data_IF_868211083631
#
_entry.id   IF_868211083631
#
_cell.length_a   1.000
_cell.length_b   1.000
_cell.length_c   1.000
_cell.angle_alpha   90.00
_cell.angle_beta   90.00
_cell.angle_gamma   90.00
#
_symmetry.space_group_name_H-M   'P 1'
#
loop_
_entity.id
_entity.type
_entity.pdbx_description
1 polymer ?
#
# COMPACT_ATOMS: atom_id res chain seq x y z
N UNK A 1 -15.01 0.19 -23.03
CA UNK A 1 -13.94 0.74 -23.72
C UNK A 1 -13.27 1.61 -22.86
N UNK A 2 -11.66 2.00 -22.53
CA UNK A 2 -11.73 2.93 -21.96
C UNK A 2 -10.38 3.61 -23.43
N UNK A 3 -10.56 5.00 -22.98
CA UNK A 3 -9.70 5.54 -23.63
C UNK A 3 -8.32 5.56 -23.56
N UNK A 4 -7.29 5.76 -24.26
CA UNK A 4 -5.60 5.85 -23.66
C UNK A 4 -5.35 6.71 -22.75
N UNK A 5 -5.01 6.66 -21.25
CA UNK A 5 -4.93 7.89 -20.37
C UNK A 5 -3.05 8.42 -20.67
N UNK A 6 -2.49 8.03 -21.99
CA UNK A 6 -1.11 8.48 -22.21
C UNK A 6 -1.26 9.52 -23.11
N UNK A 7 -1.94 9.46 -24.24
CA UNK A 7 -2.53 10.17 -25.63
C UNK A 7 -3.36 10.48 -25.60
N UNK A 8 -4.76 10.14 -24.97
CA UNK A 8 -6.00 10.60 -24.86
C UNK A 8 -6.82 10.70 -26.28
N UNK A 9 -5.94 9.77 -27.33
CA UNK A 9 -6.17 9.82 -28.43
C UNK A 9 -7.06 8.47 -29.23
N UNK A 10 -6.31 7.49 -28.45
CA UNK A 10 -7.07 5.97 -29.09
C UNK A 10 -7.47 5.36 -27.80
N UNK A 11 -8.45 4.17 -28.33
CA UNK A 11 -8.69 3.22 -27.51
C UNK A 11 -7.55 2.64 -26.51
N UNK A 12 -7.52 2.16 -25.53
CA UNK A 12 -6.76 1.19 -24.36
C UNK A 12 -7.22 -0.19 -25.21
N UNK A 13 -5.81 -0.75 -25.00
CA UNK A 13 -5.89 -2.05 -25.18
C UNK A 13 -4.96 -2.93 -23.96
N UNK A 14 -4.27 -2.12 -23.12
CA UNK A 14 -3.60 -2.96 -22.18
C UNK A 14 -3.55 -1.98 -20.78
N UNK A 15 -3.34 -2.34 -20.15
CA UNK A 15 -3.45 -2.02 -18.30
C UNK A 15 -2.10 -1.74 -17.84
N UNK A 16 -1.47 -0.82 -17.06
CA UNK A 16 -0.19 -0.62 -16.37
C UNK A 16 -0.37 -1.56 -15.22
N UNK A 17 0.52 -2.85 -15.25
CA UNK A 17 0.43 -3.29 -13.75
C UNK A 17 0.99 -2.66 -12.13
N UNK A 18 1.41 -1.16 -12.18
CA UNK A 18 1.67 -0.60 -11.03
C UNK A 18 0.77 0.16 -10.89
N UNK A 19 0.02 1.07 -11.86
CA UNK A 19 -0.85 2.14 -11.52
C UNK A 19 -2.61 1.62 -12.44
N UNK A 20 -2.75 0.68 -12.86
CA UNK A 20 -3.97 0.73 -13.31
C UNK A 20 -4.36 1.33 -14.68
N UNK A 21 -3.51 2.47 -15.36
CA UNK A 21 -3.70 3.27 -16.14
C UNK A 21 -4.15 2.62 -17.60
N UNK A 22 -4.85 2.92 -18.19
CA UNK A 22 -5.34 2.11 -19.32
C UNK A 22 -4.36 2.97 -20.55
N UNK A 23 -4.05 1.71 -21.53
CA UNK A 23 -2.96 2.28 -22.71
C UNK A 23 -3.84 2.09 -23.87
N UNK A 24 -2.64 2.22 -24.91
CA UNK A 24 -3.31 1.86 -26.39
C UNK A 24 -1.82 0.73 -27.02
N UNK A 25 -0.55 1.67 -26.41
CA UNK A 25 0.33 0.72 -27.32
C UNK A 25 1.55 0.58 -26.65
N UNK A 26 2.69 0.07 -26.81
CA UNK A 26 3.94 0.01 -25.86
C UNK A 26 4.81 1.37 -25.93
N UNK A 27 4.46 2.34 -27.03
CA UNK A 27 4.67 3.23 -27.26
C UNK A 27 4.27 4.16 -26.14
N UNK A 28 3.11 4.01 -25.87
CA UNK A 28 2.51 4.83 -24.72
C UNK A 28 3.08 4.18 -23.66
N UNK A 29 3.42 2.55 -23.06
CA UNK A 29 3.69 2.29 -21.72
C UNK A 29 5.30 2.35 -21.62
N UNK A 30 5.94 2.88 -22.68
CA UNK A 30 7.37 3.70 -22.50
C UNK A 30 6.98 4.97 -22.13
N UNK A 31 6.64 5.72 -22.92
CA UNK A 31 6.37 7.16 -22.38
C UNK A 31 5.83 7.52 -20.83
N UNK A 32 5.10 6.33 -20.41
CA UNK A 32 4.30 6.44 -19.14
C UNK A 32 5.41 5.92 -18.29
N UNK A 33 6.47 5.12 -18.46
CA UNK A 33 7.36 4.67 -17.47
C UNK A 33 8.52 5.74 -17.28
N UNK A 34 8.60 6.73 -18.12
CA UNK A 34 9.52 7.51 -17.91
C UNK A 34 9.17 8.42 -17.14
N UNK A 35 8.01 8.83 -16.40
CA UNK A 35 7.25 9.37 -15.25
C UNK A 35 6.87 8.19 -14.25
N UNK A 36 7.83 8.43 -13.18
CA UNK A 36 7.31 7.40 -12.05
C UNK A 36 5.89 7.35 -11.67
N UNK A 37 5.19 6.42 -12.00
CA UNK A 37 3.86 5.66 -12.30
C UNK A 37 3.27 5.16 -10.50
N UNK A 38 3.49 6.23 -9.69
CA UNK A 38 2.75 5.63 -8.28
C UNK A 38 0.84 4.81 -8.65
N UNK A 39 0.50 3.61 -7.44
CA UNK A 39 -0.80 3.52 -7.25
C UNK A 39 -1.35 4.84 -7.10
N UNK A 40 -3.02 5.09 -7.81
CA UNK A 40 -3.73 6.26 -7.34
C UNK A 40 -4.06 6.26 -6.27
N UNK A 41 -3.21 7.33 -5.38
CA UNK A 41 -4.24 7.51 -4.31
C UNK A 41 -5.86 7.65 -4.44
N UNK A 42 -6.80 7.35 -3.84
CA UNK A 42 -8.22 7.17 -3.95
C UNK A 42 -8.46 8.73 -4.24
N UNK A 43 -8.41 9.50 -5.01
CA UNK A 43 -9.10 11.17 -5.59
C UNK A 43 -10.95 10.76 -5.03
N UNK A 44 -10.78 11.50 -4.24
CA UNK A 44 -12.72 11.95 -3.06
C UNK A 44 -13.41 11.82 -4.28
N UNK A 45 -14.58 11.26 -5.01
CA UNK A 45 -15.59 11.03 -5.96
C UNK A 45 -15.96 12.41 -5.96
N UNK A 46 -16.10 13.47 -6.07
CA UNK A 46 -16.86 14.85 -6.22
C UNK A 46 -18.60 14.05 -6.71
N UNK A 47 -19.31 13.45 -5.56
CA UNK A 47 -20.64 14.01 -6.03
C UNK A 47 -21.19 13.22 -7.04
N UNK A 48 -21.88 12.22 -6.76
CA UNK A 48 -23.60 12.03 -7.60
C UNK A 48 -24.21 10.98 -6.30
N UNK A 49 -25.00 11.86 -5.68
CA UNK A 49 -26.01 11.07 -5.14
C UNK A 49 -26.92 10.06 -5.52
N UNK A 50 -26.91 9.05 -4.23
CA UNK A 50 -28.03 8.09 -4.02
C UNK A 50 -28.00 7.57 -2.50
N UNK A 51 -28.55 7.56 -1.65
CA UNK A 51 -28.69 7.39 -0.23
C UNK A 51 -28.92 5.89 -0.04
N UNK A 52 -28.34 5.19 1.06
CA UNK A 52 -28.93 4.53 1.86
C UNK A 52 -27.98 3.73 2.97
N UNK A 53 -27.73 4.48 3.66
CA UNK A 53 -28.03 3.63 5.27
C UNK A 53 -26.43 2.48 5.52
N UNK A 54 -25.61 2.64 6.09
CA UNK A 54 -25.46 1.71 7.43
C UNK A 54 -23.87 2.69 7.55
N UNK A 55 -23.54 3.41 9.17
CA UNK A 55 -22.29 3.56 9.59
C UNK A 55 -22.19 2.27 10.42
N UNK A 56 -20.78 2.40 11.30
CA UNK A 56 -19.26 2.66 11.01
C UNK A 56 -17.88 1.84 11.22
N UNK A 57 -17.26 1.68 10.36
CA UNK A 57 -15.33 1.08 10.45
C UNK A 57 -14.60 2.07 10.03
N UNK A 58 -14.05 2.59 11.17
CA UNK A 58 -12.32 3.34 10.35
C UNK A 58 -11.83 1.94 9.79
N UNK A 59 -11.83 1.73 8.91
CA UNK A 59 -10.63 0.95 8.26
C UNK A 59 -9.38 2.16 8.05
N UNK A 60 -8.60 2.49 8.88
CA UNK A 60 -7.24 2.77 8.92
C UNK A 60 -6.65 1.19 8.99
N UNK A 61 -6.32 0.82 7.91
CA UNK A 61 -5.29 -0.09 7.81
C UNK A 61 -4.42 0.37 6.34
N UNK A 62 -3.86 1.54 5.54
CA UNK A 62 -3.35 1.32 4.68
C UNK A 62 -2.29 0.64 4.26
N UNK A 63 -2.25 -0.70 3.78
CA UNK A 63 -1.50 -1.56 4.03
C UNK A 63 -0.29 -0.89 3.05
N UNK A 64 0.86 -0.32 3.82
CA UNK A 64 2.29 -0.43 2.62
C UNK A 64 2.70 -1.62 2.46
N UNK A 65 2.80 -2.04 1.17
CA UNK A 65 3.23 -3.16 0.84
C UNK A 65 4.66 -3.29 1.24
N UNK A 66 5.22 -4.26 1.63
CA UNK A 66 6.22 -5.16 2.57
C UNK A 66 7.15 -5.00 1.50
N UNK A 67 8.25 -4.87 1.02
CA UNK A 67 8.88 -5.08 -0.29
C UNK A 67 10.17 -5.75 0.58
N UNK A 68 10.11 -7.33 0.93
CA UNK A 68 11.31 -7.51 1.47
C UNK A 68 11.93 -8.02 0.27
N UNK A 69 13.59 -8.02 -0.35
CA UNK A 69 14.32 -8.39 -0.82
C UNK A 69 14.12 -9.62 -0.92
N UNK A 70 13.98 -10.50 0.44
CA UNK A 70 14.44 -11.77 0.69
C UNK A 70 13.10 -12.27 1.50
N UNK A 71 12.35 -12.89 0.56
CA UNK A 71 11.06 -13.54 1.34
C UNK A 71 10.95 -15.13 2.23
N UNK A 72 12.09 -14.95 2.56
CA UNK A 72 12.42 -15.57 4.14
C UNK A 72 12.86 -14.60 5.04
N UNK A 73 12.83 -13.45 5.19
CA UNK A 73 12.69 -12.34 6.21
C UNK A 73 11.51 -12.05 6.59
N UNK A 74 10.35 -12.16 5.92
CA UNK A 74 9.03 -11.76 6.25
C UNK A 74 8.85 -12.77 6.88
N UNK A 75 8.09 -12.75 8.61
CA UNK A 75 7.28 -13.43 9.35
C UNK A 75 5.81 -13.66 8.77
N UNK A 76 5.64 -14.80 8.42
CA UNK A 76 4.33 -15.47 8.44
C UNK A 76 3.35 -15.43 9.60
N UNK A 77 2.09 -15.94 9.12
CA UNK A 77 0.72 -15.28 9.63
C UNK A 77 0.93 -16.36 11.09
N UNK A 78 1.10 -17.89 10.65
CA UNK A 78 1.59 -18.15 12.24
C UNK A 78 2.32 -18.08 13.06
N UNK A 79 3.35 -17.40 12.34
CA UNK A 79 4.77 -16.72 13.37
C UNK A 79 4.44 -15.52 14.36
N UNK A 80 2.97 -14.82 13.94
CA UNK A 80 2.96 -13.45 14.16
C UNK A 80 2.00 -14.67 15.16
N UNK A 81 1.38 -15.12 15.46
CA UNK A 81 0.09 -15.91 16.16
C UNK A 81 1.12 -16.73 17.73
N UNK A 82 1.92 -17.23 17.11
CA UNK A 82 3.38 -17.37 18.34
C UNK A 82 3.95 -16.15 19.04
N UNK A 83 4.17 -15.02 18.21
CA UNK A 83 4.21 -14.10 19.07
C UNK A 83 3.52 -13.44 19.77
N UNK A 84 2.49 -13.27 19.62
CA UNK A 84 1.06 -12.89 20.50
C UNK A 84 0.44 -13.69 21.45
N UNK A 85 1.22 -15.15 21.22
CA UNK A 85 0.56 -16.24 22.69
C UNK A 85 2.15 -16.06 23.60
N UNK A 86 3.29 -15.69 23.34
CA UNK A 86 4.17 -15.74 23.87
C UNK A 86 4.23 -14.69 24.81
N UNK A 87 3.66 -15.17 26.15
CA UNK A 87 3.73 -14.12 27.34
C UNK A 87 5.72 -13.23 28.03
N UNK A 88 6.33 -14.53 27.32
CA UNK A 88 7.60 -13.69 27.48
C UNK A 88 7.84 -12.41 26.69
N UNK A 89 7.48 -12.95 25.52
CA UNK A 89 7.65 -11.76 24.43
C UNK A 89 6.38 -10.61 24.76
N UNK A 90 5.41 -10.86 24.98
CA UNK A 90 4.46 -9.40 25.12
C UNK A 90 4.69 -8.44 26.88
N UNK A 91 5.79 -9.61 28.16
CA UNK A 91 6.33 -9.02 28.74
C UNK A 91 7.70 -8.11 28.61
N UNK A 92 7.99 -8.76 28.26
CA UNK A 92 9.11 -7.29 26.84
C UNK A 92 8.60 -5.92 26.43
N UNK A 93 7.52 -6.64 25.61
CA UNK A 93 6.83 -5.37 24.63
C UNK A 93 5.81 -4.56 25.61
N UNK A 94 5.64 -4.80 27.18
CA UNK A 94 5.32 -4.46 28.21
C UNK A 94 5.74 -2.66 28.72
N UNK A 95 7.41 -2.76 28.53
CA UNK A 95 8.15 -1.50 28.17
C UNK A 95 7.74 -0.43 27.65
N UNK A 96 7.33 0.63 28.14
CA UNK A 96 7.21 1.90 27.12
C UNK A 96 7.73 2.60 26.39
N UNK A 97 9.31 1.89 26.73
CA UNK A 97 10.74 2.68 26.40
C UNK A 97 10.54 2.19 24.68
N UNK A 98 10.19 0.49 25.04
CA UNK A 98 10.70 -0.49 24.21
C UNK A 98 8.99 -0.08 22.58
N UNK A 99 7.72 0.26 23.41
CA UNK A 99 6.99 0.10 22.86
C UNK A 99 6.72 1.95 21.56
N UNK A 100 7.55 2.56 22.34
CA UNK A 100 7.71 4.02 21.65
C UNK A 100 8.64 4.01 20.83
N UNK A 101 9.62 2.83 20.74
CA UNK A 101 11.16 2.92 20.10
C UNK A 101 10.04 2.09 18.90
N UNK A 102 9.43 1.08 19.17
CA UNK A 102 8.85 0.28 17.81
C UNK A 102 7.59 0.88 17.28
N UNK A 103 6.91 2.08 17.85
CA UNK A 103 6.27 2.61 17.01
C UNK A 103 7.07 3.64 16.43
N UNK A 104 8.09 4.54 16.54
CA UNK A 104 8.71 5.51 15.82
C UNK A 104 9.21 4.37 14.24
N UNK A 105 9.36 2.96 14.81
CA UNK A 105 10.32 2.60 13.87
C UNK A 105 9.38 2.26 12.54
N UNK A 106 8.68 1.37 12.69
CA UNK A 106 7.22 1.66 12.31
C UNK A 106 6.70 2.91 11.56
N UNK A 107 6.62 4.01 11.97
CA UNK A 107 6.45 4.98 11.68
C UNK A 107 6.96 6.09 10.91
N UNK A 108 8.07 5.03 10.34
CA UNK A 108 9.75 6.18 10.44
C UNK A 108 9.81 5.99 8.42
N UNK A 109 9.83 6.92 7.73
CA UNK A 109 9.85 6.80 6.35
C UNK A 109 11.66 6.30 5.87
N UNK A 110 12.89 6.36 6.93
CA UNK A 110 13.77 5.53 6.70
C UNK A 110 14.12 4.83 8.20
N UNK A 111 13.38 3.62 8.24
CA UNK A 111 13.51 2.52 9.13
C UNK A 111 14.91 1.91 9.15
N UNK A 112 15.75 2.26 8.32
CA UNK A 112 17.08 1.41 8.14
C UNK A 112 18.41 2.17 9.14
N UNK A 113 17.78 3.75 8.70
CA UNK A 113 18.89 4.48 9.72
C UNK A 113 18.18 5.16 11.19
N UNK A 114 17.91 4.45 11.90
CA UNK A 114 17.14 4.68 13.24
C UNK A 114 17.75 4.54 14.42
N UNK A 115 18.99 4.65 14.75
CA UNK A 115 19.81 4.17 15.59
C UNK A 115 20.01 5.37 16.17
#
# INVERSE_FOLDING_TARGET
>A
IEKCQVCDEAQSKYKCPNCFIPFCSLVCFKKHKEIPCGKPEPEPESEQVSEEKLAPAPALHVEKPIYVDEPGEAVNQSQLESIASSSEILEAIRNKELQKLIYNLDSSLDAENVC
#
